data_IF_761689429649
#
_entry.id   IF_761689429649
#
_cell.length_a   1.000
_cell.length_b   1.000
_cell.length_c   1.000
_cell.angle_alpha   90.00
_cell.angle_beta   90.00
_cell.angle_gamma   90.00
#
_symmetry.space_group_name_H-M   'P 1'
#
loop_
_entity.id
_entity.type
_entity.pdbx_description
1 polymer ?
#
# COMPACT_ATOMS: atom_id res chain seq x y z
N UNK A 1 -20.93 13.06 15.45
CA UNK A 1 -19.54 12.27 16.06
C UNK A 1 -19.85 10.74 15.91
N UNK A 2 -19.83 10.31 14.94
CA UNK A 2 -19.74 8.53 15.27
C UNK A 2 -18.40 7.92 14.81
N UNK A 3 -17.35 7.97 16.34
CA UNK A 3 -16.66 7.14 16.75
C UNK A 3 -17.11 5.86 17.13
N UNK A 4 -17.48 5.19 16.73
CA UNK A 4 -18.20 3.67 17.83
C UNK A 4 -16.95 3.05 18.05
N UNK A 5 -16.38 2.32 19.56
CA UNK A 5 -16.02 2.03 19.87
C UNK A 5 -15.64 0.62 18.96
N UNK A 6 -15.82 0.19 18.53
CA UNK A 6 -15.12 -0.66 17.12
C UNK A 6 -13.89 -0.26 15.84
N UNK A 7 -14.20 1.46 16.01
CA UNK A 7 -13.35 1.50 15.40
C UNK A 7 -12.36 2.12 15.69
N UNK A 8 -12.49 2.56 17.19
CA UNK A 8 -10.85 2.52 18.10
C UNK A 8 -10.09 1.01 17.80
N UNK A 9 -10.98 0.19 18.02
CA UNK A 9 -10.35 -1.41 18.52
C UNK A 9 -9.46 -1.68 16.64
N UNK A 10 -9.62 -1.26 15.75
CA UNK A 10 -9.68 -1.14 14.12
C UNK A 10 -8.79 -0.19 13.97
N UNK A 11 -8.81 0.78 14.64
CA UNK A 11 -7.26 1.92 14.35
C UNK A 11 -6.16 1.96 15.04
N UNK A 12 -6.39 1.65 16.03
CA UNK A 12 -5.08 2.07 16.94
C UNK A 12 -3.95 0.98 16.94
N UNK A 13 -4.31 -0.43 17.07
CA UNK A 13 -3.43 -1.41 16.84
C UNK A 13 -2.41 -0.95 15.33
N UNK A 14 -3.41 -0.49 14.04
CA UNK A 14 -2.49 0.11 13.12
C UNK A 14 -1.41 1.15 13.20
N UNK A 15 -2.09 1.95 14.29
CA UNK A 15 -1.29 3.55 14.37
C UNK A 15 -0.47 3.38 15.11
N UNK A 16 0.07 2.36 16.07
CA UNK A 16 0.89 1.39 16.96
C UNK A 16 2.04 0.41 15.60
N UNK A 17 1.40 -0.30 15.14
CA UNK A 17 2.14 -0.60 14.23
C UNK A 17 2.88 0.26 12.98
N UNK A 18 2.49 1.12 12.61
CA UNK A 18 3.14 2.18 11.96
C UNK A 18 4.26 2.91 12.97
N UNK A 19 3.51 3.60 14.54
CA UNK A 19 5.21 4.16 15.75
C UNK A 19 6.05 3.59 15.23
N UNK A 20 6.02 2.04 15.98
CA UNK A 20 6.89 0.97 16.37
C UNK A 20 8.00 0.43 14.95
N UNK A 21 7.48 1.23 13.93
CA UNK A 21 8.37 0.82 12.61
C UNK A 21 8.95 2.88 12.24
N UNK A 22 8.81 3.41 13.36
CA UNK A 22 9.31 4.92 12.68
C UNK A 22 8.63 5.48 11.47
N UNK A 23 7.41 5.52 11.40
CA UNK A 23 6.53 6.12 10.53
C UNK A 23 6.32 7.82 11.09
N UNK A 24 6.70 8.64 10.64
CA UNK A 24 6.59 10.19 11.36
C UNK A 24 4.67 10.15 11.28
N UNK A 25 4.88 10.52 12.55
CA UNK A 25 3.40 11.09 13.26
C UNK A 25 2.03 11.81 12.22
N UNK A 26 2.72 12.50 11.46
CA UNK A 26 2.28 13.63 10.24
C UNK A 26 2.04 12.63 9.17
N UNK A 27 3.07 11.24 8.77
CA UNK A 27 2.43 10.27 7.68
C UNK A 27 1.62 9.32 8.08
N UNK A 28 1.48 9.16 9.75
CA UNK A 28 -0.03 8.14 10.21
C UNK A 28 -1.13 9.06 9.94
N UNK A 29 -0.79 10.48 10.22
CA UNK A 29 -2.11 11.32 10.09
C UNK A 29 -2.62 11.13 8.93
N UNK A 30 -1.79 11.70 7.98
CA UNK A 30 -2.14 12.05 6.56
C UNK A 30 -2.42 10.25 5.78
N UNK A 31 -2.27 9.53 6.45
CA UNK A 31 -2.97 7.80 5.86
C UNK A 31 -4.23 7.53 6.20
N UNK A 32 -4.01 7.95 7.39
CA UNK A 32 -5.24 8.28 8.46
C UNK A 32 -6.38 8.44 7.95
N UNK A 33 -6.55 10.37 7.58
CA UNK A 33 -7.39 10.89 7.21
C UNK A 33 -8.06 10.68 5.52
N UNK A 34 -6.92 10.42 4.78
CA UNK A 34 -7.07 10.16 3.20
C UNK A 34 -7.46 8.74 2.34
N UNK A 35 -7.16 7.57 3.45
CA UNK A 35 -6.91 6.28 3.16
C UNK A 35 -8.30 6.09 3.74
N UNK A 36 -9.58 5.45 3.40
CA UNK A 36 -10.72 4.89 3.93
C UNK A 36 -10.55 3.43 3.70
N UNK A 37 -9.73 3.30 2.90
CA UNK A 37 -9.23 1.90 3.12
C UNK A 37 -8.38 0.98 4.00
N UNK A 38 -7.99 1.84 4.62
CA UNK A 38 -7.23 1.83 6.08
C UNK A 38 -7.84 1.26 7.25
N UNK A 39 -9.05 1.45 7.20
CA UNK A 39 -10.29 1.57 7.87
C UNK A 39 -11.02 -0.28 8.00
N UNK A 40 -11.26 -0.34 6.36
CA UNK A 40 -11.94 -1.85 6.51
C UNK A 40 -11.29 -2.79 6.37
N UNK A 41 -9.78 -2.98 6.15
CA UNK A 41 -8.79 -4.39 6.16
C UNK A 41 -8.81 -4.86 7.30
N UNK A 42 -8.46 -5.83 7.88
CA UNK A 42 -8.22 -6.50 9.22
C UNK A 42 -6.72 -6.09 9.80
N UNK A 43 -6.63 -6.60 10.93
CA UNK A 43 -5.19 -5.54 11.48
C UNK A 43 -4.13 -6.59 10.94
N UNK A 44 -4.54 -8.29 10.83
CA UNK A 44 -3.53 -9.20 10.68
C UNK A 44 -3.11 -8.74 8.91
N UNK A 45 -3.62 -8.59 7.96
CA UNK A 45 -3.56 -8.17 6.43
C UNK A 45 -3.18 -6.67 6.40
N UNK A 46 -3.04 -5.24 7.10
CA UNK A 46 -2.66 -4.48 7.45
C UNK A 46 -0.91 -4.58 8.17
N UNK A 47 -0.70 -6.03 8.87
CA UNK A 47 1.00 -5.82 9.29
C UNK A 47 1.59 -6.66 8.23
N UNK A 48 0.91 -7.79 7.27
CA UNK A 48 1.75 -8.57 6.41
C UNK A 48 1.55 -6.93 5.19
N UNK A 49 0.77 -6.58 4.84
CA UNK A 49 1.17 -5.06 4.03
C UNK A 49 2.44 -4.23 4.01
N UNK A 50 2.13 -3.90 5.82
CA UNK A 50 3.29 -3.38 6.46
C UNK A 50 4.73 -3.87 5.92
N UNK A 51 4.99 -5.28 5.91
CA UNK A 51 6.08 -5.71 5.90
C UNK A 51 6.59 -6.19 4.59
N UNK A 52 5.51 -6.37 3.71
CA UNK A 52 5.57 -6.53 2.27
C UNK A 52 6.17 -5.00 1.60
N UNK A 53 5.91 -4.32 2.34
CA UNK A 53 6.40 -2.47 1.48
C UNK A 53 7.58 -2.69 2.19
N UNK A 54 8.17 -2.87 2.85
CA UNK A 54 9.49 -2.85 3.81
C UNK A 54 10.44 -3.54 3.33
N UNK A 55 9.83 -4.61 2.65
CA UNK A 55 10.35 -5.80 1.69
C UNK A 55 10.91 -5.35 0.72
N UNK A 56 10.07 -4.74 -0.09
CA UNK A 56 10.47 -3.80 -1.71
C UNK A 56 10.94 -2.69 -0.89
N UNK A 57 11.70 -2.35 0.26
CA UNK A 57 13.14 -1.24 0.62
C UNK A 57 12.07 -0.02 0.36
N UNK A 58 11.01 0.34 0.98
CA UNK A 58 10.73 1.68 1.29
C UNK A 58 11.25 2.19 2.41
N UNK A 59 11.53 3.55 2.54
CA UNK A 59 12.01 3.97 4.19
C UNK A 59 10.87 4.33 4.52
N UNK A 60 10.38 4.04 5.98
CA UNK A 60 9.24 4.02 6.84
C UNK A 60 8.92 5.46 7.08
N UNK A 61 10.02 6.59 6.51
CA UNK A 61 10.25 7.81 6.95
C UNK A 61 9.83 8.22 5.95
N UNK A 62 9.25 8.07 4.54
CA UNK A 62 8.93 8.33 3.60
C UNK A 62 7.61 8.62 3.37
N UNK A 63 7.01 9.90 2.80
CA UNK A 63 5.77 9.63 2.49
C UNK A 63 5.48 8.65 1.26
N UNK A 64 6.30 8.23 0.53
CA UNK A 64 6.28 7.17 -0.27
C UNK A 64 5.70 5.52 0.15
N UNK A 65 5.94 5.48 1.32
CA UNK A 65 5.83 4.51 2.19
C UNK A 65 4.20 4.43 2.28
N UNK A 66 3.99 5.41 3.19
CA UNK A 66 2.18 5.29 3.44
C UNK A 66 1.51 5.15 2.16
N UNK A 67 1.94 6.15 1.14
CA UNK A 67 1.30 5.57 -0.47
C UNK A 67 1.73 4.14 -1.02
N UNK A 68 2.43 3.77 -0.94
CA UNK A 68 2.73 1.94 -1.09
C UNK A 68 1.62 1.17 -0.53
N UNK A 69 1.59 1.40 0.64
CA UNK A 69 0.77 1.01 1.48
C UNK A 69 -0.55 1.03 1.13
N UNK A 70 -1.08 2.19 0.84
CA UNK A 70 -2.67 1.96 0.44
C UNK A 70 -2.60 1.74 -0.82
N UNK A 71 -1.55 1.48 -1.72
CA UNK A 71 -2.07 1.09 -2.95
C UNK A 71 -1.99 -0.48 -2.61
N UNK A 72 -1.38 -1.08 -2.09
CA UNK A 72 -1.45 -2.36 -1.99
C UNK A 72 -2.80 -2.93 -0.97
N UNK A 73 -2.94 -2.03 -0.14
CA UNK A 73 -4.22 -2.35 0.90
C UNK A 73 -5.48 -1.91 -0.64
N UNK A 74 -5.83 -1.66 -1.28
CA UNK A 74 -6.52 -0.96 -2.39
C UNK A 74 -6.37 -2.56 -3.60
N UNK A 75 -5.43 -3.32 -3.64
CA UNK A 75 -5.13 -4.71 -4.50
C UNK A 75 -5.47 -5.90 -3.66
N UNK A 76 -5.86 -6.79 -4.33
CA UNK A 76 -5.66 -7.99 -3.96
C UNK A 76 -4.62 -8.65 -4.87
N UNK A 77 -4.07 -9.99 -3.64
CA UNK A 77 -2.85 -10.38 -3.72
C UNK A 77 -3.13 -11.34 -5.73
N UNK A 78 -4.07 -10.94 -5.69
CA UNK A 78 -4.09 -12.11 -7.24
C UNK A 78 -4.32 -10.68 -8.19
N UNK A 79 -4.71 -9.86 -7.90
CA UNK A 79 -4.88 -8.42 -8.59
C UNK A 79 -3.41 -7.58 -9.23
N UNK A 80 -2.53 -7.72 -8.27
CA UNK A 80 -1.25 -7.66 -7.72
C UNK A 80 -0.51 -8.36 -9.15
N UNK A 81 -0.24 -9.58 -8.50
CA UNK A 81 -0.25 -10.59 -9.39
C UNK A 81 -0.48 -10.43 -11.24
N UNK A 82 -1.83 -10.15 -11.20
CA UNK A 82 -1.99 -9.92 -12.23
C UNK A 82 -1.97 -9.18 -13.35
N UNK A 83 -1.53 -7.71 -12.92
CA UNK A 83 -0.67 -6.66 -13.15
C UNK A 83 0.71 -6.83 -13.53
N UNK A 84 1.27 -7.36 -12.56
CA UNK A 84 2.69 -7.47 -12.17
C UNK A 84 3.20 -8.36 -13.42
N UNK A 85 2.08 -9.37 -13.97
CA UNK A 85 2.13 -10.35 -15.10
C UNK A 85 2.61 -9.45 -16.97
N UNK A 86 1.40 -8.56 -16.58
CA UNK A 86 0.94 -7.61 -17.70
C UNK A 86 2.24 -7.14 -17.76
N UNK A 87 3.31 -6.44 -17.05
CA UNK A 87 4.46 -5.59 -17.70
C UNK A 87 5.46 -6.82 -17.76
N UNK A 88 5.22 -8.24 -17.25
CA UNK A 88 6.73 -8.78 -17.31
C UNK A 88 6.46 -9.30 -18.59
N UNK A 89 5.12 -9.85 -19.47
CA UNK A 89 4.96 -9.75 -20.74
C UNK A 89 5.41 -8.52 -21.57
N UNK A 90 4.97 -7.53 -20.94
CA UNK A 90 5.52 -6.29 -21.69
C UNK A 90 6.91 -6.19 -22.20
N UNK A 91 8.24 -6.73 -21.43
CA UNK A 91 9.37 -7.02 -21.41
C UNK A 91 10.07 -6.19 -20.23
N UNK A 92 9.46 -6.17 -19.17
CA UNK A 92 9.74 -4.93 -17.75
C UNK A 92 10.47 -6.14 -17.02
N UNK A 93 11.51 -6.30 -16.50
CA UNK A 93 12.04 -6.80 -15.84
C UNK A 93 11.60 -6.47 -13.93
N UNK A 94 11.60 -7.87 -13.38
CA UNK A 94 11.16 -7.73 -11.95
C UNK A 94 11.40 -6.39 -10.85
N UNK A 95 13.38 -6.21 -11.19
CA UNK A 95 13.75 -5.34 -10.71
C UNK A 95 13.33 -3.65 -11.11
N UNK A 96 12.94 -3.48 -12.68
CA UNK A 96 12.63 -2.53 -12.95
C UNK A 96 11.13 -2.37 -12.77
N UNK A 97 10.30 -3.23 -12.39
CA UNK A 97 9.13 -3.14 -11.90
C UNK A 97 9.39 -2.69 -10.29
N UNK A 98 9.41 -3.38 -9.68
CA UNK A 98 9.87 -3.01 -8.39
C UNK A 98 10.68 -1.31 -7.99
N UNK A 99 11.16 -0.85 -9.04
CA UNK A 99 11.85 0.01 -8.84
C UNK A 99 10.81 0.92 -9.22
N UNK A 100 10.10 0.85 -10.31
CA UNK A 100 8.71 1.66 -10.64
C UNK A 100 7.77 1.67 -9.81
N UNK A 101 7.88 1.13 -9.16
CA UNK A 101 6.82 0.93 -7.35
C UNK A 101 7.36 1.72 -6.51
N UNK A 102 8.37 1.65 -6.40
CA UNK A 102 9.34 2.32 -5.37
C UNK A 102 9.34 3.61 -5.50
N UNK A 103 9.66 4.40 -6.55
CA UNK A 103 9.11 5.71 -7.05
C UNK A 103 7.83 6.39 -7.83
N UNK A 104 6.85 5.41 -7.97
CA UNK A 104 5.16 6.11 -8.95
C UNK A 104 4.35 4.45 -8.21
N UNK A 105 3.94 4.54 -6.34
CA UNK A 105 3.25 3.27 -6.54
C UNK A 105 1.78 3.50 -6.95
N UNK A 106 1.51 4.60 -6.91
CA UNK A 106 -0.29 4.80 -7.92
C UNK A 106 -0.42 4.20 -9.09
N UNK A 107 1.36 3.57 -9.83
CA UNK A 107 0.74 3.19 -11.17
C UNK A 107 0.12 1.78 -11.10
N UNK A 108 0.20 1.00 -10.12
CA UNK A 108 -0.84 0.03 -9.80
C UNK A 108 -2.54 0.43 -9.82
N UNK A 109 -2.89 1.36 -9.38
CA UNK A 109 -3.63 1.56 -9.60
C UNK A 109 -4.76 1.63 -10.81
N UNK A 110 -3.99 1.80 -12.07
CA UNK A 110 -4.40 1.96 -13.12
C UNK A 110 -5.02 0.20 -13.76
N UNK A 111 -6.16 0.06 -14.31
CA UNK A 111 -7.12 -0.84 -14.56
C UNK A 111 -6.31 -1.99 -15.04
N UNK A 112 -6.49 -2.98 -14.96
CA UNK A 112 -5.92 -4.11 -16.31
C UNK A 112 -5.79 -3.86 -17.50
N UNK A 113 -7.01 -3.15 -18.21
CA UNK A 113 -7.98 -2.93 -19.53
C UNK A 113 -6.97 -1.73 -19.89
N UNK A 114 -6.70 -1.17 -19.20
CA UNK A 114 -6.09 0.00 -19.47
C UNK A 114 -4.35 -0.11 -19.81
N UNK A 115 -3.70 -1.05 -19.04
CA UNK A 115 -2.06 -1.55 -18.82
C UNK A 115 -2.00 -2.12 -20.47
N UNK A 116 -3.06 -3.21 -20.36
CA UNK A 116 -2.82 -3.85 -21.95
C UNK A 116 -3.62 -3.26 -23.32
N UNK A 117 -3.74 -2.00 -23.17
CA UNK A 117 -3.96 -1.49 -24.41
C UNK A 117 -2.79 -0.07 -24.15
N UNK A 118 -2.12 0.17 -23.46
CA UNK A 118 -1.00 1.13 -23.23
C UNK A 118 -0.14 1.13 -23.26
N UNK A 119 0.68 -0.08 -22.91
CA UNK A 119 1.92 -1.05 -22.93
C UNK A 119 1.95 -1.95 -24.14
#
# INVERSE_FOLDING_TARGET
RILNANHQKLIVPKIEVLRDRGVPKSSISKLMIKYSSVLTHNNNQFKEIVREVEELGFNPSSTLFIEAINTKLGLSKASWESKMEIFRSSGFSENKLISMFRKYPQFMCISEKKLRSGL
#
